data_IF_358947176959
#
_entry.id   IF_358947176959
#
_cell.length_a   1.000
_cell.length_b   1.000
_cell.length_c   1.000
_cell.angle_alpha   90.00
_cell.angle_beta   90.00
_cell.angle_gamma   90.00
#
_symmetry.space_group_name_H-M   'P 1'
#
loop_
_entity.id
_entity.type
_entity.pdbx_description
1 polymer ?
#
# COMPACT_ATOMS: atom_id res chain seq x y z
N UNK A 1 -34.32 42.80 -0.04
CA UNK A 1 -34.97 42.13 -0.95
C UNK A 1 -35.04 40.58 -0.79
N UNK A 2 -36.19 40.21 -1.25
CA UNK A 2 -36.72 39.14 -1.65
C UNK A 2 -36.52 37.76 -0.52
N UNK A 3 -37.10 36.93 0.34
CA UNK A 3 -37.73 35.91 0.02
C UNK A 3 -36.76 34.58 0.07
N UNK A 4 -36.35 33.57 0.55
CA UNK A 4 -37.29 32.35 1.41
C UNK A 4 -36.06 31.07 1.57
N UNK A 5 -36.30 30.10 1.73
CA UNK A 5 -38.09 29.59 2.64
C UNK A 5 -37.36 28.81 4.03
N UNK A 6 -38.12 28.62 5.03
CA UNK A 6 -37.89 27.78 6.04
C UNK A 6 -38.23 26.45 5.40
N UNK A 7 -37.37 25.71 6.25
CA UNK A 7 -37.62 23.56 6.19
C UNK A 7 -37.55 23.44 7.53
N UNK A 8 -38.57 22.32 7.69
CA UNK A 8 -37.92 21.54 8.92
C UNK A 8 -38.68 20.00 8.85
N UNK A 9 -38.60 18.71 9.91
CA UNK A 9 -37.83 19.15 11.69
C UNK A 9 -36.90 17.89 12.03
N UNK A 10 -37.01 17.83 12.76
CA UNK A 10 -36.33 17.31 14.05
C UNK A 10 -37.29 15.90 13.76
N UNK A 11 -36.10 14.74 13.92
CA UNK A 11 -36.49 13.03 14.28
C UNK A 11 -35.18 12.48 14.42
N UNK A 12 -34.43 11.91 15.20
CA UNK A 12 -34.51 10.67 15.79
C UNK A 12 -35.40 9.35 15.25
N UNK A 13 -35.07 8.53 14.10
CA UNK A 13 -35.70 7.78 13.87
C UNK A 13 -34.76 5.99 13.83
N UNK A 14 -34.66 5.08 14.71
CA UNK A 14 -34.66 4.13 14.99
C UNK A 14 -35.89 3.28 14.68
N UNK A 15 -35.87 2.81 13.03
CA UNK A 15 -36.39 1.22 12.74
C UNK A 15 -36.12 0.87 11.44
N UNK A 16 -35.55 -0.44 11.93
CA UNK A 16 -35.64 -1.53 10.78
C UNK A 16 -35.37 -1.11 9.04
N UNK A 17 -34.60 -1.47 8.03
CA UNK A 17 -34.91 -2.13 6.98
C UNK A 17 -34.07 -1.40 5.83
N UNK A 18 -33.10 -2.94 5.67
CA UNK A 18 -32.56 -2.97 4.36
C UNK A 18 -31.19 -2.00 3.91
N UNK A 19 -30.10 -2.00 3.33
CA UNK A 19 -29.15 -1.43 2.61
C UNK A 19 -29.41 -0.82 1.39
N UNK A 20 -28.97 0.67 1.70
CA UNK A 20 -28.32 1.17 -0.01
C UNK A 20 -27.56 2.24 0.85
N UNK A 21 -26.18 2.43 -0.22
CA UNK A 21 -25.89 3.71 -0.15
C UNK A 21 -24.56 4.94 0.77
N UNK A 22 -23.81 3.80 1.83
CA UNK A 22 -22.68 5.11 2.34
C UNK A 22 -21.64 5.89 1.57
N UNK A 23 -22.32 6.99 1.56
CA UNK A 23 -21.43 8.12 1.34
C UNK A 23 -22.40 9.26 2.14
N UNK A 24 -21.68 9.21 3.43
CA UNK A 24 -20.64 10.26 4.35
C UNK A 24 -20.04 9.88 5.11
N UNK A 25 -18.87 10.48 4.53
CA UNK A 25 -17.12 10.25 5.26
C UNK A 25 -16.85 10.65 6.93
N UNK A 26 -17.51 9.40 7.51
CA UNK A 26 -17.25 10.02 9.25
C UNK A 26 -16.09 10.73 9.55
N UNK A 27 -15.14 11.38 8.91
CA UNK A 27 -14.59 11.96 10.04
C UNK A 27 -12.79 11.58 10.10
N UNK A 28 -12.58 10.36 9.82
CA UNK A 28 -11.47 9.38 9.95
C UNK A 28 -10.58 9.16 8.52
N UNK A 29 -10.26 9.39 7.58
CA UNK A 29 -9.79 9.44 6.85
C UNK A 29 -8.05 10.24 7.30
N UNK A 30 -7.72 9.30 8.67
CA UNK A 30 -5.95 9.61 8.59
C UNK A 30 -5.09 9.42 7.84
N UNK A 31 -4.53 10.83 7.94
CA UNK A 31 -3.22 10.89 6.70
C UNK A 31 -2.42 9.77 8.06
N UNK A 32 -2.14 8.79 8.20
CA UNK A 32 -1.50 7.81 8.92
C UNK A 32 -0.41 7.12 8.10
N UNK A 33 0.76 7.60 7.95
CA UNK A 33 1.78 7.21 7.61
C UNK A 33 2.11 5.85 8.34
N UNK A 34 2.18 4.62 7.56
CA UNK A 34 2.59 3.15 8.49
C UNK A 34 3.78 2.29 7.56
N UNK A 35 4.31 1.79 7.95
CA UNK A 35 5.56 1.08 7.54
C UNK A 35 4.60 -0.36 6.40
N UNK A 36 4.26 -0.09 5.33
CA UNK A 36 3.93 -1.60 4.62
C UNK A 36 4.85 -2.62 4.46
N UNK A 37 6.00 -2.91 4.80
CA UNK A 37 7.04 -3.67 4.74
C UNK A 37 8.36 -3.70 5.10
N UNK A 38 8.77 -4.60 6.18
CA UNK A 38 10.34 -4.79 6.20
C UNK A 38 10.47 -4.48 7.66
N UNK A 39 11.54 -3.61 8.31
CA UNK A 39 11.89 -3.91 9.73
C UNK A 39 13.49 -2.86 9.42
N UNK A 40 13.12 -1.59 9.87
CA UNK A 40 13.96 -0.68 10.12
C UNK A 40 15.46 -1.02 10.58
N UNK A 41 14.65 -2.10 11.57
CA UNK A 41 16.62 -1.95 12.24
C UNK A 41 17.24 -3.57 11.79
N UNK A 42 16.53 -3.94 10.75
CA UNK A 42 17.32 -4.99 10.48
C UNK A 42 17.61 -5.61 8.88
N UNK A 43 18.38 -4.88 8.12
CA UNK A 43 18.42 -5.09 6.62
C UNK A 43 18.63 -6.36 6.30
N UNK A 44 18.68 -6.94 4.94
CA UNK A 44 19.05 -7.90 4.24
C UNK A 44 18.12 -8.14 3.12
N UNK A 45 18.08 -9.27 2.64
CA UNK A 45 17.57 -10.00 1.42
C UNK A 45 15.95 -10.86 1.50
N UNK A 46 15.78 -11.01 2.94
CA UNK A 46 14.58 -11.91 2.42
C UNK A 46 13.38 -11.76 2.10
N UNK A 47 12.86 -12.53 1.33
CA UNK A 47 11.51 -12.69 0.81
C UNK A 47 10.18 -13.41 1.69
N UNK A 48 8.94 -13.35 1.58
CA UNK A 48 8.17 -13.73 2.15
C UNK A 48 6.97 -12.58 2.41
N UNK A 49 5.95 -12.73 3.60
CA UNK A 49 5.25 -11.76 3.79
C UNK A 49 5.82 -10.47 4.24
N UNK A 50 5.20 -9.45 4.27
CA UNK A 50 5.38 -7.65 4.58
C UNK A 50 5.88 -7.76 5.84
N UNK A 51 5.92 -8.33 6.89
CA UNK A 51 6.11 -8.62 7.91
C UNK A 51 7.94 -9.37 8.34
N UNK A 52 7.67 -10.03 7.83
CA UNK A 52 8.76 -11.12 6.59
C UNK A 52 9.71 -10.84 6.25
N UNK A 53 9.73 -10.16 4.97
CA UNK A 53 10.74 -9.49 3.76
C UNK A 53 11.26 -8.36 4.84
N UNK A 54 12.93 -8.30 4.24
CA UNK A 54 13.61 -7.35 4.40
C UNK A 54 14.32 -6.76 3.39
N UNK A 55 15.48 -5.58 3.33
CA UNK A 55 15.29 -4.78 2.56
C UNK A 55 16.59 -4.41 2.73
N UNK A 56 17.59 -3.97 1.63
CA UNK A 56 19.10 -3.26 1.70
C UNK A 56 19.18 -2.07 1.18
N UNK A 57 19.01 -0.79 1.87
CA UNK A 57 19.25 0.42 1.37
C UNK A 57 18.21 0.68 -0.11
N UNK A 58 16.83 0.82 -0.10
CA UNK A 58 16.44 0.34 -1.08
C UNK A 58 15.94 2.05 -2.07
N UNK A 59 16.08 2.25 -2.62
CA UNK A 59 16.36 3.44 -3.74
C UNK A 59 15.69 4.05 -4.12
N UNK A 60 14.38 3.25 -4.81
CA UNK A 60 13.90 3.65 -5.89
C UNK A 60 12.47 2.40 -5.51
N UNK A 61 11.58 3.20 -6.16
CA UNK A 61 9.69 2.26 -6.38
C UNK A 61 9.06 2.97 -7.70
N UNK A 62 8.25 1.86 -7.74
CA UNK A 62 7.20 2.11 -9.00
C UNK A 62 5.92 0.99 -8.92
N UNK A 63 5.07 1.47 -9.26
CA UNK A 63 3.54 1.02 -9.01
C UNK A 63 3.10 0.42 -10.37
N UNK A 64 2.47 -0.74 -10.67
CA UNK A 64 1.96 -1.09 -11.94
C UNK A 64 0.28 -0.97 -11.49
N UNK A 65 -0.69 -1.09 -12.84
CA UNK A 65 -2.06 -0.98 -12.54
C UNK A 65 -2.62 -2.24 -11.91
N UNK A 66 -1.99 -3.45 -11.59
CA UNK A 66 -2.81 -3.79 -10.98
C UNK A 66 -2.22 -3.96 -9.12
N UNK A 67 -1.43 -3.04 -9.05
CA UNK A 67 -1.08 -2.51 -7.39
C UNK A 67 -0.17 -3.19 -7.10
N UNK A 68 0.60 -4.37 -7.91
CA UNK A 68 2.05 -4.43 -7.35
C UNK A 68 3.21 -3.17 -7.29
N UNK A 69 3.76 -3.53 -6.46
CA UNK A 69 5.18 -2.45 -5.82
C UNK A 69 6.26 -3.25 -6.55
N UNK A 70 6.97 -2.29 -6.75
CA UNK A 70 8.34 -2.84 -7.62
C UNK A 70 9.49 -1.81 -6.97
N UNK A 71 10.56 -2.74 -6.51
CA UNK A 71 11.82 -1.91 -5.14
C UNK A 71 12.91 -2.26 -5.89
N UNK A 72 13.19 -1.24 -6.40
CA UNK A 72 15.03 -1.58 -6.10
C UNK A 72 15.54 -1.27 -4.99
N UNK A 73 16.06 -2.54 -5.00
CA UNK A 73 16.91 -2.88 -3.27
C UNK A 73 18.29 -3.14 -3.25
N UNK A 74 19.20 -1.50 -3.75
CA UNK A 74 20.08 -1.32 -4.24
C UNK A 74 21.58 -2.06 -3.40
N UNK A 75 21.59 -2.41 -2.03
CA UNK A 75 22.64 -3.09 -1.48
C UNK A 75 22.66 -4.30 -1.49
N UNK A 76 21.55 -5.27 -2.40
CA UNK A 76 21.15 -6.36 -1.98
C UNK A 76 21.26 -6.99 -3.78
N UNK A 77 21.47 -6.07 -4.75
CA UNK A 77 21.83 -5.80 -5.79
C UNK A 77 20.38 -6.38 -6.56
N UNK A 78 19.14 -5.94 -5.78
CA UNK A 78 17.61 -7.04 -6.43
C UNK A 78 17.13 -6.08 -7.12
N UNK A 79 15.66 -6.38 -7.60
CA UNK A 79 14.69 -5.78 -8.18
C UNK A 79 13.82 -6.72 -7.12
N UNK A 80 13.02 -5.94 -6.39
CA UNK A 80 11.73 -6.52 -5.52
C UNK A 80 10.46 -6.24 -5.99
N UNK A 81 9.72 -7.49 -5.60
CA UNK A 81 8.39 -7.24 -5.96
C UNK A 81 7.08 -7.40 -5.08
N UNK A 82 6.26 -6.38 -4.51
CA UNK A 82 5.32 -6.69 -3.16
C UNK A 82 3.99 -6.80 -4.30
N UNK A 83 3.29 -8.08 -3.94
CA UNK A 83 2.21 -7.86 -4.27
C UNK A 83 1.03 -7.63 -3.81
N UNK A 84 -0.32 -6.90 -4.40
CA UNK A 84 -1.58 -6.87 -3.14
C UNK A 84 -1.86 -7.20 -2.36
N UNK A 85 -1.57 -8.67 -2.32
CA UNK A 85 -2.02 -9.87 -1.48
C UNK A 85 -0.81 -10.10 -0.03
N UNK A 86 -0.05 -9.24 -0.09
CA UNK A 86 1.13 -8.99 0.48
C UNK A 86 2.35 -9.71 1.40
N UNK A 87 2.78 -10.14 -0.46
CA UNK A 87 3.99 -10.77 -0.53
C UNK A 87 4.97 -10.44 -1.11
N UNK A 88 6.17 -10.44 -0.97
CA UNK A 88 7.37 -9.89 -1.36
C UNK A 88 7.81 -10.93 -1.92
N UNK A 89 8.46 -10.62 -3.31
CA UNK A 89 9.79 -12.14 -4.03
C UNK A 89 10.76 -11.15 -4.53
N UNK A 90 11.77 -11.52 -5.04
CA UNK A 90 12.74 -11.01 -5.54
C UNK A 90 12.40 -11.26 -7.17
N UNK A 91 12.19 -10.65 -8.25
CA UNK A 91 12.12 -10.43 -9.38
C UNK A 91 12.71 -10.90 -10.15
N UNK A 92 14.16 -9.74 -10.29
CA UNK A 92 15.20 -10.28 -10.42
C UNK A 92 17.11 -9.78 -9.88
N UNK A 93 17.92 -10.07 -10.09
CA UNK A 93 18.98 -9.99 -9.35
C UNK A 93 19.02 -11.75 -7.98
N UNK A 94 20.24 -11.02 -7.68
CA UNK A 94 20.77 -12.12 -6.67
C UNK A 94 21.12 -11.85 -5.33
N UNK A 95 20.83 -12.25 -4.37
CA UNK A 95 21.25 -10.86 -2.92
C UNK A 95 23.05 -11.41 -2.59
N UNK A 96 23.45 -9.67 -2.75
CA UNK A 96 24.75 -9.96 -2.76
C UNK A 96 25.66 -9.91 -3.69
N UNK A 97 25.07 -10.68 -5.24
CA UNK A 97 25.56 -10.82 -6.01
C UNK A 97 25.46 -9.46 -7.16
N UNK A 98 26.23 -8.77 -7.51
CA UNK A 98 26.00 -7.54 -8.51
C UNK A 98 26.10 -8.13 -10.00
N UNK A 99 25.11 -8.18 -11.07
CA UNK A 99 25.40 -8.67 -12.02
C UNK A 99 24.60 -7.65 -13.04
N UNK A 100 24.82 -7.70 -14.43
CA UNK A 100 24.56 -7.36 -15.65
C UNK A 100 23.73 -8.01 -16.38
N UNK A 101 23.50 -9.31 -15.97
CA UNK A 101 22.87 -9.65 -16.88
C UNK A 101 21.46 -9.37 -17.53
N UNK A 102 20.75 -9.16 -18.67
CA UNK A 102 19.42 -8.96 -18.63
C UNK A 102 18.67 -10.12 -18.74
N UNK A 103 17.50 -9.83 -17.96
CA UNK A 103 16.26 -10.83 -18.27
C UNK A 103 15.20 -10.83 -19.76
N UNK A 104 15.05 -11.94 -19.85
CA UNK A 104 13.87 -12.17 -20.87
C UNK A 104 13.00 -11.13 -21.20
N UNK A 105 12.06 -10.42 -20.23
CA UNK A 105 11.39 -10.03 -20.06
C UNK A 105 9.66 -10.36 -20.15
#
# INVERSE_FOLDING_TARGET
MHIGRKARETGTALLTGLLLLGVLCNGNAQDKVTTLAGSPALPGAADGSLAVARFGDPTAIAVDSLGNIYIADTANNTIRKITPLGTVSTLAGLAGEPGSADGTG
#
